data_IF_651623445972
#
_entry.id   IF_651623445972
#
_cell.length_a   1.000
_cell.length_b   1.000
_cell.length_c   1.000
_cell.angle_alpha   90.00
_cell.angle_beta   90.00
_cell.angle_gamma   90.00
#
_symmetry.space_group_name_H-M   'P 1'
#
loop_
_entity.id
_entity.type
_entity.pdbx_description
1 polymer ?
#
# COMPACT_ATOMS: atom_id res chain seq x y z
N UNK A 1 22.16 2.07 11.49
CA UNK A 1 22.00 1.89 10.11
C UNK A 1 21.91 0.91 9.52
N UNK A 2 20.45 0.68 9.10
CA UNK A 2 19.52 -0.65 9.18
C UNK A 2 19.11 -0.74 7.63
N UNK A 3 20.42 -1.84 6.93
CA UNK A 3 20.17 -2.30 5.76
C UNK A 3 19.55 -3.65 6.53
N UNK A 4 17.96 -3.69 5.59
CA UNK A 4 17.28 -4.75 5.79
C UNK A 4 16.44 -5.13 4.25
N UNK A 5 16.55 -4.52 2.89
CA UNK A 5 16.09 -4.58 1.97
C UNK A 5 16.39 -6.23 1.28
N UNK A 6 16.14 -7.47 2.32
CA UNK A 6 15.90 -8.48 1.40
C UNK A 6 14.56 -8.63 0.63
N UNK A 7 14.89 -7.96 -0.55
CA UNK A 7 14.22 -8.37 -1.81
C UNK A 7 14.24 -9.52 -2.46
N UNK A 8 13.60 -10.66 -2.01
CA UNK A 8 13.32 -11.68 -2.03
C UNK A 8 11.97 -12.67 -1.56
N UNK A 9 10.85 -11.95 -1.91
CA UNK A 9 9.97 -12.97 -1.46
C UNK A 9 9.32 -13.49 -2.39
N UNK A 10 9.37 -15.03 -2.52
CA UNK A 10 8.25 -15.57 -3.17
C UNK A 10 6.96 -15.95 -2.83
N UNK A 11 6.47 -15.57 -1.92
CA UNK A 11 5.06 -15.23 -1.45
C UNK A 11 4.86 -14.08 -0.72
N UNK A 12 3.24 -13.44 -0.64
CA UNK A 12 2.87 -12.38 0.31
C UNK A 12 2.96 -13.15 1.70
N UNK A 13 3.48 -12.35 2.75
CA UNK A 13 2.94 -13.09 4.11
C UNK A 13 1.38 -12.71 4.62
N UNK A 14 1.10 -13.61 5.33
CA UNK A 14 -0.64 -13.66 5.37
C UNK A 14 -0.49 -12.18 6.57
N UNK A 15 0.23 -11.41 6.91
CA UNK A 15 0.17 -9.92 7.43
C UNK A 15 0.13 -8.81 6.22
N UNK A 16 0.85 -8.90 4.88
CA UNK A 16 0.54 -8.45 3.52
C UNK A 16 -0.52 -8.46 2.85
N UNK A 17 -0.66 -9.96 2.63
CA UNK A 17 -2.35 -10.49 2.53
C UNK A 17 -3.49 -9.86 3.20
N UNK A 18 -3.38 -9.66 4.45
CA UNK A 18 -4.12 -9.25 5.37
C UNK A 18 -4.39 -7.34 5.73
N UNK A 19 -3.41 -6.99 4.63
CA UNK A 19 -3.03 -5.91 4.57
C UNK A 19 -4.21 -5.15 3.30
N UNK A 20 -3.51 -6.11 2.22
CA UNK A 20 -4.35 -5.81 0.89
C UNK A 20 -5.93 -6.26 0.82
N UNK A 21 -6.19 -7.00 1.67
CA UNK A 21 -7.69 -7.07 1.93
C UNK A 21 -8.43 -6.37 2.33
N UNK A 22 -7.93 -5.80 3.68
CA UNK A 22 -8.24 -4.63 4.67
C UNK A 22 -8.64 -3.47 3.29
N UNK A 23 -7.48 -3.22 2.59
CA UNK A 23 -7.15 -1.94 1.63
C UNK A 23 -8.76 -2.30 0.13
N UNK A 24 -8.98 -3.52 -0.36
CA UNK A 24 -9.97 -4.04 -0.68
C UNK A 24 -11.37 -3.38 -0.28
N UNK A 25 -11.48 -3.50 0.79
CA UNK A 25 -13.03 -3.29 1.88
C UNK A 25 -13.21 -1.93 1.53
N UNK A 26 -14.29 -1.48 1.31
CA UNK A 26 -14.91 -0.28 1.36
C UNK A 26 -15.28 0.17 3.06
N UNK A 27 -14.41 0.89 3.68
CA UNK A 27 -14.76 1.40 5.17
C UNK A 27 -15.85 2.20 5.24
N UNK A 28 -17.28 1.07 6.01
CA UNK A 28 -18.24 2.09 6.38
C UNK A 28 -17.85 1.30 8.03
N UNK A 29 -16.97 1.56 8.69
CA UNK A 29 -16.89 1.44 10.12
C UNK A 29 -17.17 2.94 10.62
N UNK A 30 -17.63 2.99 12.15
CA UNK A 30 -17.99 3.72 13.01
C UNK A 30 -16.98 4.19 12.72
N UNK A 31 -15.72 5.19 12.68
CA UNK A 31 -14.50 5.60 13.45
C UNK A 31 -13.68 6.11 12.31
N UNK A 32 -12.46 6.21 12.80
CA UNK A 32 -11.18 6.80 11.55
C UNK A 32 -10.80 5.02 11.31
N UNK A 33 -10.38 5.52 9.74
CA UNK A 33 -9.14 4.33 9.33
C UNK A 33 -7.89 3.37 10.30
N UNK A 34 -7.71 4.80 11.03
CA UNK A 34 -6.42 5.06 11.93
C UNK A 34 -6.56 4.02 12.83
N UNK A 35 -8.14 3.82 13.40
CA UNK A 35 -8.01 3.52 14.82
C UNK A 35 -8.73 1.74 14.71
N UNK A 36 -8.89 1.85 13.20
CA UNK A 36 -9.24 0.45 12.96
C UNK A 36 -7.66 -0.25 12.20
N UNK A 37 -6.50 0.39 11.84
CA UNK A 37 -5.70 0.13 11.91
C UNK A 37 -5.02 -0.76 12.95
N UNK A 38 -5.11 0.40 14.16
CA UNK A 38 -4.17 0.13 15.64
C UNK A 38 -5.31 -1.25 15.77
N UNK A 39 -6.26 -0.83 15.70
CA UNK A 39 -6.79 -2.83 16.31
C UNK A 39 -7.10 -3.42 15.73
N UNK A 40 -6.48 -3.51 14.54
CA UNK A 40 -6.41 -5.07 13.54
C UNK A 40 -4.93 -5.70 13.40
N UNK A 41 -4.65 -4.87 13.50
CA UNK A 41 -2.72 -5.04 12.78
C UNK A 41 -2.11 -4.48 13.82
N UNK A 42 -2.31 -4.57 15.20
CA UNK A 42 -1.74 -3.69 16.37
C UNK A 42 -0.57 -2.66 16.06
N UNK A 43 -0.73 -2.28 15.02
CA UNK A 43 0.72 -1.01 14.50
C UNK A 43 0.15 0.45 14.53
N UNK A 44 1.53 1.51 14.46
CA UNK A 44 1.22 2.65 13.90
C UNK A 44 0.27 2.70 12.79
N UNK A 45 -0.25 3.49 12.26
CA UNK A 45 -0.67 3.66 10.88
C UNK A 45 0.61 4.39 9.71
N UNK A 46 1.44 4.85 10.68
CA UNK A 46 2.24 5.82 9.63
C UNK A 46 3.26 3.88 9.26
N UNK A 47 3.34 3.17 10.18
CA UNK A 47 3.99 1.84 9.98
C UNK A 47 2.79 1.09 9.03
N UNK A 48 1.94 1.01 9.06
CA UNK A 48 1.14 0.07 8.06
C UNK A 48 1.14 1.46 6.42
N UNK A 49 0.89 2.24 6.73
CA UNK A 49 1.27 2.68 5.22
C UNK A 49 2.56 2.56 4.63
N UNK A 50 3.90 2.74 5.23
CA UNK A 50 4.46 2.11 5.22
C UNK A 50 4.88 0.67 4.55
N UNK A 51 4.41 -0.24 4.87
CA UNK A 51 3.80 -1.52 4.63
C UNK A 51 3.12 -2.03 3.55
N UNK A 52 2.29 -0.95 3.37
CA UNK A 52 1.09 -1.21 2.67
C UNK A 52 2.18 -0.45 0.92
N UNK A 53 2.66 0.80 1.30
CA UNK A 53 3.47 1.53 0.15
C UNK A 53 4.69 0.79 -0.44
N UNK A 54 5.28 -0.28 0.31
CA UNK A 54 6.07 -1.03 -0.18
C UNK A 54 5.53 -2.58 -0.96
N UNK A 55 4.08 -2.98 -0.92
CA UNK A 55 3.87 -3.62 -1.76
C UNK A 55 3.04 -3.30 -2.82
N UNK A 56 3.17 -2.02 -2.64
CA UNK A 56 2.47 -1.73 -4.10
C UNK A 56 3.78 -1.31 -4.94
N UNK A 57 4.97 -1.75 -4.62
CA UNK A 57 6.13 -1.80 -5.27
C UNK A 57 6.51 -3.39 -6.11
N UNK A 58 6.09 -4.25 -5.26
CA UNK A 58 5.97 -5.59 -5.52
C UNK A 58 5.43 -6.20 -6.45
N UNK A 59 5.70 -7.65 -7.23
CA UNK A 59 5.28 -7.97 -8.12
C UNK A 59 4.58 -9.05 -7.43
N UNK A 60 4.71 -9.76 -6.36
CA UNK A 60 3.79 -10.10 -5.61
C UNK A 60 2.40 -9.60 -4.83
N UNK A 61 2.06 -8.74 -4.71
CA UNK A 61 0.98 -8.15 -4.65
C UNK A 61 0.14 -7.65 -6.12
N UNK A 62 0.97 -7.45 -6.81
CA UNK A 62 0.63 -7.48 -8.84
C UNK A 62 -0.73 -8.55 -9.21
N UNK A 63 0.36 -10.32 -8.23
CA UNK A 63 -0.19 -11.19 -9.00
C UNK A 63 -1.63 -11.39 -7.37
N UNK A 64 -1.76 -11.32 -6.61
CA UNK A 64 -2.63 -11.22 -5.57
C UNK A 64 -3.98 -10.38 -5.90
N UNK A 65 -3.75 -9.07 -6.06
CA UNK A 65 -4.64 -8.04 -6.51
C UNK A 65 -4.66 -7.05 -7.38
N UNK A 66 -4.32 -7.25 -8.68
CA UNK A 66 -4.01 -6.68 -9.83
C UNK A 66 -4.25 -5.21 -9.77
N UNK A 67 -6.02 -4.93 -9.59
CA UNK A 67 -6.89 -3.59 -9.91
C UNK A 67 -6.38 -3.00 -8.73
N UNK A 68 -6.74 -3.59 -7.70
CA UNK A 68 -6.13 -2.87 -6.16
C UNK A 68 -5.09 -1.98 -5.93
N UNK A 69 -4.16 -2.90 -6.69
CA UNK A 69 -2.24 -2.69 -6.39
C UNK A 69 -2.26 -1.48 -7.52
N UNK A 70 -2.78 -1.24 -8.77
CA UNK A 70 -3.06 -0.06 -10.01
C UNK A 70 -3.91 0.76 -9.42
N UNK A 71 -5.11 0.43 -8.94
CA UNK A 71 -5.56 2.05 -7.80
C UNK A 71 -5.09 2.40 -7.33
N UNK A 72 -4.29 1.84 -6.10
CA UNK A 72 -3.59 2.51 -5.29
C UNK A 72 -2.25 2.93 -5.70
N UNK A 73 -1.62 2.44 -6.57
CA UNK A 73 -0.55 3.12 -7.40
C UNK A 73 -0.92 4.52 -7.93
N UNK A 74 -1.87 4.90 -8.41
CA UNK A 74 -2.99 5.65 -9.40
C UNK A 74 -2.74 7.00 -8.41
N UNK A 75 -3.45 6.36 -7.16
CA UNK A 75 -3.80 7.14 -5.88
C UNK A 75 -2.46 7.61 -5.20
N UNK A 76 -1.48 7.02 -5.05
CA UNK A 76 -0.29 7.66 -4.76
C UNK A 76 0.04 8.76 -5.46
N UNK A 77 0.24 8.33 -7.00
CA UNK A 77 1.38 9.36 -7.70
C UNK A 77 -0.06 10.65 -8.12
N UNK A 78 -1.13 10.75 -7.91
CA UNK A 78 -1.97 11.70 -7.51
C UNK A 78 -2.15 13.00 -6.48
N UNK A 79 -1.47 11.72 -5.50
CA UNK A 79 -1.23 12.63 -3.83
C UNK A 79 0.19 13.14 -4.08
N UNK A 80 1.45 12.72 -5.26
CA UNK A 80 2.38 13.50 -5.14
C UNK A 80 2.35 14.49 -5.54
N UNK A 81 1.64 14.19 -6.92
CA UNK A 81 1.16 15.23 -7.85
C UNK A 81 0.96 16.62 -7.38
N UNK A 82 -0.22 16.57 -6.32
CA UNK A 82 -0.62 17.18 -5.53
C UNK A 82 0.45 17.96 -4.41
N UNK A 83 1.20 17.26 -4.10
CA UNK A 83 2.07 17.56 -2.74
C UNK A 83 3.70 18.77 -3.71
N UNK A 84 3.58 18.04 -4.57
CA UNK A 84 5.10 18.56 -5.48
C UNK A 84 4.39 19.61 -6.73
N UNK A 85 3.78 19.82 -6.99
CA UNK A 85 2.66 20.55 -7.65
C UNK A 85 3.28 20.14 -9.49
N UNK A 86 3.30 18.75 -9.50
CA UNK A 86 4.11 18.27 -10.75
C UNK A 86 3.00 17.37 -11.69
N UNK A 87 3.18 18.04 -12.60
CA UNK A 87 1.59 17.71 -13.57
C UNK A 87 2.08 16.02 -13.87
N UNK A 88 0.87 15.11 -13.94
CA UNK A 88 0.49 13.81 -13.82
C UNK A 88 0.98 13.32 -15.51
N UNK A 89 2.27 13.34 -15.51
CA UNK A 89 2.63 12.77 -16.95
C UNK A 89 2.97 11.85 -16.61
N UNK A 90 1.97 10.62 -17.19
CA UNK A 90 2.26 8.84 -17.40
C UNK A 90 3.10 8.85 -17.73
N UNK A 91 4.28 8.43 -17.04
CA UNK A 91 5.64 7.65 -17.66
C UNK A 91 5.51 5.94 -17.54
N UNK A 92 5.28 5.41 -19.17
CA UNK A 92 5.79 4.34 -19.62
C UNK A 92 6.40 3.58 -18.86
N UNK A 93 6.23 2.81 -18.15
CA UNK A 93 7.04 1.81 -17.85
C UNK A 93 8.26 1.55 -18.18
N UNK A 94 9.32 1.68 -16.83
CA UNK A 94 10.86 0.78 -17.11
C UNK A 94 10.64 -0.22 -15.99
#
# INVERSE_FOLDING_TARGET
MTSAVYHNRVELTDRETAILDFERTPWEVTGSKESAIRERFGISPSRYYQIRDSLLDSAEALEYDPLLVLRLRKLRTKRRSIRYGIPQIHSPIR
#
